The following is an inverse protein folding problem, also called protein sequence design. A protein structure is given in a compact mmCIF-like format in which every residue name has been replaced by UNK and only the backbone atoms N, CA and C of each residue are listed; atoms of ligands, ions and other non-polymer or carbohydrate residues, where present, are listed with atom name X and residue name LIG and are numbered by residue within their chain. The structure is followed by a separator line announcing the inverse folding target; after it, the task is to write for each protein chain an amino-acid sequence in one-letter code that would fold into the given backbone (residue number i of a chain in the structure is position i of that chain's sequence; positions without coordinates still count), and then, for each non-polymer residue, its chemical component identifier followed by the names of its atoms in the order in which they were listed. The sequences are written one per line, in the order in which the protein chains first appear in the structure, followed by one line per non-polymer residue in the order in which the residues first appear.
data_IF_071350127507
#
_entry.id   IF_071350127507
#
_cell.length_a   1.000
_cell.length_b   1.000
_cell.length_c   1.000
_cell.angle_alpha   90.00
_cell.angle_beta   90.00
_cell.angle_gamma   90.00
#
_symmetry.space_group_name_H-M   'P 1'
#
loop_
_entity.id
_entity.type
_entity.pdbx_description
1 polymer ?
#
# COMPACT_ATOMS: atom_id res chain seq x y z
N UNK A 1 27.68 -38.52 1.89
CA UNK A 1 27.53 -37.53 1.54
C UNK A 1 26.35 -36.31 1.40
N UNK A 2 26.22 -35.94 2.12
CA UNK A 2 24.99 -35.03 2.11
C UNK A 2 24.67 -34.31 0.93
N UNK A 3 24.26 -34.22 0.33
CA UNK A 3 23.84 -33.17 -1.35
C UNK A 3 22.75 -32.38 -0.72
N UNK A 4 23.79 -31.26 -0.42
CA UNK A 4 22.95 -29.59 -0.31
C UNK A 4 21.79 -29.54 -1.11
N UNK A 5 20.62 -29.88 -0.79
CA UNK A 5 19.60 -29.70 -1.39
C UNK A 5 19.51 -27.64 -1.56
N UNK A 6 19.95 -27.71 -3.06
CA UNK A 6 19.97 -26.27 -3.44
C UNK A 6 18.77 -25.83 -3.51
N UNK A 7 18.29 -24.66 -2.49
CA UNK A 7 16.75 -24.10 -2.77
C UNK A 7 17.02 -23.48 -4.03
N UNK A 8 15.48 -24.20 -5.11
CA UNK A 8 15.68 -23.47 -6.07
C UNK A 8 14.79 -22.01 -5.81
N UNK A 9 15.69 -20.90 -6.19
CA UNK A 9 15.18 -19.64 -6.02
C UNK A 9 14.03 -19.37 -6.38
N UNK A 10 13.26 -18.28 -6.33
CA UNK A 10 11.71 -18.13 -6.47
C UNK A 10 12.43 -17.23 -8.31
N UNK A 11 11.76 -17.87 -9.31
CA UNK A 11 11.51 -17.57 -10.84
C UNK A 11 11.21 -15.94 -10.44
N UNK A 12 12.15 -15.30 -11.09
CA UNK A 12 12.02 -13.72 -11.11
C UNK A 12 10.99 -12.97 -11.79
N UNK A 13 10.46 -13.45 -12.43
CA UNK A 13 9.00 -13.61 -13.27
C UNK A 13 7.80 -13.63 -12.64
N UNK A 14 7.69 -14.27 -11.72
CA UNK A 14 6.67 -14.03 -10.45
C UNK A 14 6.83 -12.99 -9.52
N UNK A 15 8.23 -12.85 -9.37
CA UNK A 15 8.40 -11.62 -7.92
C UNK A 15 8.49 -10.47 -8.59
N UNK A 16 7.84 -10.19 -10.17
CA UNK A 16 7.62 -9.25 -10.92
C UNK A 16 5.75 -9.06 -10.61
N UNK A 17 5.41 -9.96 -11.06
CA UNK A 17 3.76 -10.04 -10.58
C UNK A 17 3.39 -9.29 -9.74
N UNK A 18 4.47 -9.80 -8.14
CA UNK A 18 3.51 -8.85 -6.92
C UNK A 18 4.31 -7.45 -7.01
N UNK A 19 4.94 -7.29 -7.50
CA UNK A 19 5.34 -5.38 -7.84
C UNK A 19 4.14 -4.49 -8.81
N UNK A 20 3.83 -5.34 -9.42
CA UNK A 20 2.62 -4.63 -10.30
C UNK A 20 1.41 -4.13 -9.42
N UNK A 21 0.75 -5.55 -8.20
CA UNK A 21 0.19 -5.01 -6.95
C UNK A 21 0.52 -3.39 -6.30
N UNK A 22 1.99 -3.04 -6.11
CA UNK A 22 2.07 -1.74 -5.70
C UNK A 22 1.70 -0.39 -6.02
N UNK A 23 1.07 -0.33 -7.76
CA UNK A 23 0.34 0.24 -8.02
C UNK A 23 -0.94 0.71 -7.21
N UNK A 24 -1.51 -0.15 -7.07
CA UNK A 24 -2.86 0.06 -5.86
C UNK A 24 -2.47 1.27 -5.37
N UNK A 25 -1.08 1.16 -4.31
CA UNK A 25 -1.11 2.51 -3.48
C UNK A 25 -0.72 3.71 -4.00
N UNK A 26 -0.60 4.05 -4.82
CA UNK A 26 -0.56 4.89 -6.02
C UNK A 26 -2.01 5.27 -6.33
N UNK A 27 -2.68 4.64 -6.75
CA UNK A 27 -4.40 4.45 -7.13
C UNK A 27 -5.41 5.12 -5.95
N UNK A 28 -4.43 5.02 -4.39
CA UNK A 28 -4.99 4.97 -3.37
C UNK A 28 -4.80 6.58 -3.05
N UNK A 29 -3.36 6.92 -3.51
CA UNK A 29 -3.06 8.52 -3.06
C UNK A 29 -4.33 9.19 -4.30
N UNK A 30 -4.18 9.59 -5.25
CA UNK A 30 -4.76 9.75 -6.22
C UNK A 30 -6.28 9.95 -6.08
N UNK A 31 -7.20 8.69 -5.81
CA UNK A 31 -8.37 8.50 -4.88
C UNK A 31 -8.68 9.39 -3.65
N UNK A 32 -7.87 9.58 -2.93
CA UNK A 32 -7.55 9.97 -1.63
C UNK A 32 -7.25 11.50 -2.08
N UNK A 33 -6.65 11.94 -3.04
CA UNK A 33 -6.57 13.35 -3.37
C UNK A 33 -8.18 13.82 -4.20
N UNK A 34 -8.32 12.86 -4.93
CA UNK A 34 -9.79 13.17 -5.45
C UNK A 34 -10.90 13.52 -5.08
N UNK A 35 -11.02 12.41 -3.82
CA UNK A 35 -11.89 12.68 -3.14
C UNK A 35 -12.42 14.31 -2.06
N UNK A 36 -11.20 14.60 -1.65
CA UNK A 36 -11.11 16.04 -1.18
C UNK A 36 -11.20 17.03 -2.03
N UNK A 37 -10.55 17.04 -3.52
CA UNK A 37 -10.83 17.86 -4.35
C UNK A 37 -12.28 18.16 -4.86
N UNK A 38 -13.01 16.85 -4.73
CA UNK A 38 -14.31 17.22 -5.20
C UNK A 38 -14.67 17.65 -4.25
N UNK A 39 -14.95 17.81 -3.12
CA UNK A 39 -15.67 18.36 -1.91
C UNK A 39 -15.54 20.26 -1.73
N UNK A 40 -14.48 20.32 -2.30
CA UNK A 40 -13.84 21.55 -2.41
C UNK A 40 -14.92 22.47 -3.67
N UNK A 41 -14.97 21.61 -4.90
CA UNK A 41 -15.24 21.97 -6.10
C UNK A 41 -16.99 21.81 -5.91
N UNK A 42 -17.88 21.21 -5.17
CA UNK A 42 -19.16 20.79 -4.99
C UNK A 42 -19.35 21.43 -4.29
N UNK A 43 -18.44 22.61 -3.18
CA UNK A 43 -18.76 23.19 -2.00
C UNK A 43 -19.23 22.73 -0.90
N UNK A 44 -19.22 21.28 -0.97
CA UNK A 44 -19.64 20.44 0.17
C UNK A 44 -18.72 20.50 1.21
N UNK A 45 -17.72 21.04 0.90
CA UNK A 45 -16.53 21.32 2.15
C UNK A 45 -16.88 22.10 3.49
N UNK A 46 -17.59 23.25 3.10
CA UNK A 46 -18.33 24.26 3.84
C UNK A 46 -19.06 23.94 4.66
N UNK A 47 -20.71 22.60 4.11
CA UNK A 47 -20.95 22.08 5.38
C UNK A 47 -20.43 21.42 6.30
N UNK A 48 -19.26 20.48 5.43
CA UNK A 48 -18.62 19.40 6.45
C UNK A 48 -18.12 20.30 7.52
N UNK A 49 -17.62 21.31 7.26
CA UNK A 49 -16.56 22.17 8.13
C UNK A 49 -17.63 23.33 9.26
N UNK A 50 -18.68 23.55 9.04
CA UNK A 50 -19.57 23.39 9.67
C UNK A 50 -20.39 23.34 11.14
N UNK A 51 -19.50 21.82 10.93
CA UNK A 51 -20.08 20.88 12.33
C UNK A 51 -19.01 21.00 13.64
N UNK A 52 -19.81 21.16 14.53
CA UNK A 52 -19.03 21.50 15.69
C UNK A 52 -18.51 20.22 16.13
N UNK A 53 -17.79 19.19 15.63
CA UNK A 53 -17.50 17.98 15.72
C UNK A 53 -15.40 17.96 15.38
N UNK A 54 -14.63 17.21 16.01
CA UNK A 54 -13.33 17.23 15.14
C UNK A 54 -13.52 16.91 14.26
N UNK A 55 -12.74 17.26 13.11
CA UNK A 55 -12.60 16.92 11.50
C UNK A 55 -11.92 15.48 11.13
N UNK A 56 -11.56 14.60 12.53
CA UNK A 56 -10.53 13.63 12.40
C UNK A 56 -11.79 12.13 12.05
N UNK A 57 -12.82 11.97 13.04
CA UNK A 57 -13.92 10.66 12.06
C UNK A 57 -14.01 11.21 10.81
N UNK A 58 -14.20 12.04 10.07
CA UNK A 58 -14.46 12.64 9.00
C UNK A 58 -13.68 11.67 8.11
N UNK A 59 -12.37 12.15 8.34
CA UNK A 59 -11.17 11.68 7.60
C UNK A 59 -10.79 10.29 7.67
N UNK A 60 -11.38 9.76 8.88
CA UNK A 60 -11.39 8.58 9.05
C UNK A 60 -11.99 7.33 7.98
N UNK A 61 -13.33 8.11 7.85
CA UNK A 61 -14.61 7.44 7.00
C UNK A 61 -14.22 7.15 5.56
N UNK A 62 -13.35 8.86 5.17
CA UNK A 62 -13.03 9.08 3.66
C UNK A 62 -11.87 7.98 3.32
N UNK A 63 -10.95 7.80 4.30
CA UNK A 63 -9.85 6.85 4.06
C UNK A 63 -10.30 5.32 4.22
N UNK A 64 -11.47 4.93 4.90
CA UNK A 64 -12.03 3.48 4.85
C UNK A 64 -12.68 3.57 3.29
N UNK A 65 -13.50 4.53 3.14
CA UNK A 65 -14.10 4.62 2.19
C UNK A 65 -13.11 4.34 0.71
N UNK A 66 -12.28 5.24 0.40
CA UNK A 66 -10.77 4.64 -0.02
C UNK A 66 -10.30 3.72 -0.13
N UNK A 67 -9.94 3.11 0.91
CA UNK A 67 -9.14 1.93 1.02
C UNK A 67 -10.28 0.41 0.87
N UNK A 68 -11.83 0.84 0.68
CA UNK A 68 -12.87 -0.72 0.41
C UNK A 68 -12.73 -0.35 -1.03
N UNK A 69 -12.86 1.17 -1.66
CA UNK A 69 -12.57 0.93 -3.26
C UNK A 69 -11.29 0.78 -4.06
N UNK A 70 -9.95 0.37 -3.23
CA UNK A 70 -8.99 -0.07 -3.85
C UNK A 70 -9.11 -0.93 -3.79
N UNK A 71 -9.32 -1.73 -2.53
CA UNK A 71 -9.94 -3.57 -2.20
C UNK A 71 -10.72 -3.97 -3.15
N UNK A 72 -11.78 -3.22 -3.92
CA UNK A 72 -12.82 -3.49 -4.89
C UNK A 72 -12.07 -3.45 -5.72
N UNK A 73 -11.21 -2.52 -6.27
CA UNK A 73 -10.36 -2.87 -7.93
C UNK A 73 -9.26 -3.71 -7.64
N UNK A 74 -8.78 -3.73 -6.46
CA UNK A 74 -7.65 -5.05 -6.55
C UNK A 74 -8.29 -6.37 -6.81
N UNK A 75 -9.64 -6.60 -5.96
CA UNK A 75 -9.96 -7.60 -6.45
C UNK A 75 -10.68 -8.06 -8.07
N UNK A 76 -11.33 -7.26 -8.38
CA UNK A 76 -11.47 -6.96 -9.63
C UNK A 76 -10.14 -7.10 -10.71
N UNK A 77 -9.01 -7.05 -10.46
CA UNK A 77 -7.65 -7.07 -11.23
C UNK A 77 -7.01 -8.70 -10.95
N UNK A 78 -7.17 -8.72 -9.72
CA UNK A 78 -6.35 -9.88 -9.23
C UNK A 78 -7.05 -11.13 -9.69
N UNK A 79 -8.32 -11.17 -9.53
CA UNK A 79 -9.07 -12.29 -9.56
C UNK A 79 -8.78 -12.98 -11.51
N UNK A 80 -9.18 -11.99 -12.35
CA UNK A 80 -8.52 -12.58 -14.22
C UNK A 80 -7.68 -12.88 -14.33
N UNK A 81 -6.34 -12.69 -13.26
CA UNK A 81 -5.08 -11.80 -13.40
C UNK A 81 -4.59 -14.00 -12.89
N UNK A 82 -5.36 -14.23 -11.82
CA UNK A 82 -5.01 -15.75 -11.32
C UNK A 82 -5.68 -16.74 -12.27
N UNK A 83 -6.66 -16.10 -12.71
CA UNK A 83 -7.32 -17.65 -13.55
C UNK A 83 -6.20 -17.66 -14.72
N UNK A 84 -6.05 -16.57 -14.96
CA UNK A 84 -4.78 -16.40 -16.81
C UNK A 84 -3.90 -17.16 -16.31
N UNK A 85 -3.25 -17.12 -15.05
CA UNK A 85 -1.69 -17.52 -14.30
C UNK A 85 -1.88 -19.24 -14.02
N UNK A 86 -3.36 -19.71 -13.68
CA UNK A 86 -3.81 -20.75 -13.21
C UNK A 86 -3.60 -21.88 -15.20
N UNK A 87 -4.02 -20.90 -15.72
CA UNK A 87 -4.55 -21.70 -17.26
C UNK A 87 -3.02 -21.61 -17.86
N UNK A 88 -2.43 -20.55 -17.82
CA UNK A 88 -1.14 -20.97 -18.58
C UNK A 88 -0.22 -21.99 -17.35
N UNK A 89 0.02 -22.09 -16.63
CA UNK A 89 0.53 -23.20 -15.59
C UNK A 89 0.01 -24.48 -16.00
N UNK A 90 -1.75 -24.49 -16.32
CA UNK A 90 -1.98 -25.73 -16.58
C UNK A 90 -1.54 -26.41 -18.33
N UNK A 91 -1.27 -25.70 -18.83
CA UNK A 91 -0.87 -25.65 -20.41
C UNK A 91 0.54 -26.16 -20.79
N UNK A 92 1.39 -24.96 -19.96
CA UNK A 92 2.84 -25.35 -19.81
C UNK A 92 3.58 -26.57 -18.95
N UNK A 93 3.26 -26.88 -17.94
CA UNK A 93 4.18 -27.95 -17.53
C UNK A 93 2.95 -28.94 -16.18
N UNK A 94 2.25 -29.34 -16.57
CA UNK A 94 1.17 -29.55 -15.54
C UNK A 94 1.66 -31.03 -14.65
N UNK A 95 2.71 -31.56 -14.16
CA UNK A 95 3.82 -31.55 -13.56
C UNK A 95 4.29 -31.08 -12.33
N UNK A 96 4.51 -29.80 -12.67
CA UNK A 96 4.98 -28.61 -11.85
C UNK A 96 3.93 -27.50 -11.15
N UNK A 97 2.69 -28.24 -11.87
CA UNK A 97 1.67 -26.75 -11.52
C UNK A 97 1.46 -26.45 -9.78
N UNK A 98 1.52 -27.69 -9.34
CA UNK A 98 1.13 -27.58 -8.15
C UNK A 98 2.27 -26.99 -6.82
N UNK A 99 3.44 -26.87 -7.40
CA UNK A 99 4.58 -25.78 -6.69
C UNK A 99 4.29 -24.70 -7.27
N UNK A 100 4.62 -24.49 -8.73
CA UNK A 100 4.35 -23.08 -9.46
C UNK A 100 2.74 -22.47 -8.93
N UNK A 101 1.94 -22.67 -8.66
CA UNK A 101 0.84 -22.38 -8.06
C UNK A 101 0.84 -21.89 -6.66
N UNK A 102 1.55 -23.08 -5.89
CA UNK A 102 1.78 -22.21 -4.11
C UNK A 102 3.03 -21.25 -3.88
N UNK A 103 3.76 -21.35 -5.24
CA UNK A 103 4.54 -20.54 -5.10
C UNK A 103 4.53 -18.91 -5.28
N UNK A 104 3.42 -18.91 -6.32
CA UNK A 104 2.75 -17.57 -6.85
C UNK A 104 1.79 -17.16 -5.62
N UNK A 105 1.04 -18.11 -5.13
CA UNK A 105 0.36 -17.51 -3.95
C UNK A 105 1.44 -17.08 -2.43
N UNK A 106 2.30 -17.10 -2.40
CA UNK A 106 3.25 -17.05 -1.24
C UNK A 106 3.65 -15.48 -1.96
N UNK A 107 4.19 -15.22 -2.87
CA UNK A 107 4.51 -13.85 -3.62
C UNK A 107 3.51 -12.96 -3.20
N UNK A 108 2.16 -13.31 -3.80
CA UNK A 108 1.23 -12.47 -3.81
C UNK A 108 1.19 -12.12 -2.16
N UNK A 109 0.31 -13.14 -1.28
CA UNK A 109 0.03 -12.88 -0.11
C UNK A 109 1.01 -11.82 0.60
N UNK A 110 2.39 -12.10 -0.18
CA UNK A 110 3.36 -10.94 0.70
C UNK A 110 3.18 -9.54 0.72
N UNK A 111 3.00 -9.64 -1.05
CA UNK A 111 2.68 -7.89 -1.69
C UNK A 111 1.45 -7.33 -1.46
N UNK A 112 0.34 -8.43 -1.03
CA UNK A 112 -0.96 -7.93 -0.88
C UNK A 112 -0.90 -7.18 0.98
N UNK A 113 -0.17 -8.34 1.53
CA UNK A 113 -0.07 -7.48 3.18
C UNK A 113 1.06 -6.38 3.47
N UNK A 114 1.51 -6.44 2.64
CA UNK A 114 2.26 -5.21 2.74
C UNK A 114 1.75 -3.74 2.00
N UNK A 115 0.78 -4.54 1.15
CA UNK A 115 0.34 -3.28 0.36
C UNK A 115 -0.88 -2.63 1.45
N UNK A 116 -0.98 -3.23 2.13
CA UNK A 116 -2.28 -2.44 3.42
C UNK A 116 -1.59 -1.19 4.02
N UNK A 117 -0.26 -1.36 4.90
CA UNK A 117 0.02 -0.65 5.43
C UNK A 117 0.96 0.42 4.29
N UNK A 118 0.88 0.12 3.36
CA UNK A 118 1.61 1.12 1.77
C UNK A 118 0.45 2.08 1.38
N UNK A 119 -0.28 1.46 1.08
CA UNK A 119 -1.74 2.19 0.74
C UNK A 119 -2.35 3.10 1.55
N UNK A 120 -2.45 2.82 2.93
CA UNK A 120 -2.96 3.48 4.09
C UNK A 120 -1.86 4.83 3.86
N UNK A 121 -0.63 4.72 4.40
CA UNK A 121 0.10 5.97 4.14
C UNK A 121 0.10 6.95 3.04
N UNK A 122 -0.02 6.08 1.66
CA UNK A 122 -0.12 7.31 0.79
C UNK A 122 -1.76 8.02 0.30
N UNK A 123 -2.87 7.38 0.81
CA UNK A 123 -4.05 7.92 1.09
C UNK A 123 -3.80 8.99 1.98
N UNK A 124 -3.26 8.65 3.24
CA UNK A 124 -3.18 10.24 4.08
C UNK A 124 -2.56 11.01 3.42
N UNK A 125 -1.04 10.71 2.87
CA UNK A 125 -0.56 11.93 2.25
C UNK A 125 -1.12 12.08 1.14
N UNK A 126 -2.25 11.69 0.66
CA UNK A 126 -3.41 12.51 -0.55
C UNK A 126 -3.90 13.36 -0.19
N UNK A 127 -4.59 13.27 0.60
CA UNK A 127 -5.68 13.85 1.98
C UNK A 127 -5.01 15.14 2.03
N UNK A 128 -3.86 15.13 2.78
CA UNK A 128 -2.87 15.97 3.03
C UNK A 128 -2.55 16.94 2.16
N UNK A 129 -1.72 16.72 1.12
CA UNK A 129 -1.56 17.49 -0.51
C UNK A 129 -3.02 18.24 -0.83
N UNK A 130 -3.61 17.66 -1.20
CA UNK A 130 -5.24 17.95 -1.15
C UNK A 130 -5.53 18.91 -0.54
N UNK A 131 -5.55 19.06 0.59
CA UNK A 131 -6.21 19.76 2.31
C UNK A 131 -5.11 21.45 1.87
N UNK A 132 -4.03 21.09 1.83
CA UNK A 132 -2.68 21.97 1.32
C UNK A 132 -3.20 22.77 -0.06
N UNK A 133 -3.37 22.29 -0.99
CA UNK A 133 -3.89 22.79 -2.17
C UNK A 133 -4.84 24.19 -2.04
N UNK A 134 -5.81 23.74 -1.00
CA UNK A 134 -7.46 24.74 -1.36
C UNK A 134 -7.37 25.73 0.09
N UNK A 135 -5.97 25.30 1.16
CA UNK A 135 -5.82 26.10 1.89
C UNK A 135 -4.84 27.31 1.51
N UNK A 136 -5.01 28.48 2.97
CA UNK A 136 -3.98 29.53 2.73
C UNK A 136 -2.47 28.77 2.56
N UNK A 137 -2.49 27.86 3.22
CA UNK A 137 -1.11 26.83 2.45
C UNK A 137 -0.86 26.64 1.46
N UNK A 138 -1.59 26.87 0.18
CA UNK A 138 -1.28 26.74 -0.91
C UNK A 138 0.42 26.70 -1.58
N UNK A 139 1.09 27.36 -1.36
CA UNK A 139 2.16 27.63 -1.80
C UNK A 139 3.06 26.91 -1.40
N UNK A 140 2.81 26.02 -0.24
CA UNK A 140 3.42 24.94 0.66
C UNK A 140 3.35 23.60 0.12
N UNK A 141 2.46 23.83 -0.81
CA UNK A 141 1.39 22.40 -1.60
C UNK A 141 3.14 21.56 -2.71
N UNK A 142 3.86 22.56 -3.23
CA UNK A 142 4.86 21.95 -3.75
C UNK A 142 5.89 21.57 -3.04
N UNK A 143 6.36 21.60 -2.06
CA UNK A 143 7.05 21.03 -0.81
C UNK A 143 6.26 20.06 -0.35
N UNK A 144 4.45 19.95 0.12
CA UNK A 144 3.92 18.92 0.37
C UNK A 144 3.98 17.58 -1.11
N UNK A 145 4.58 17.80 -2.22
CA UNK A 145 4.62 16.81 -3.27
C UNK A 145 6.41 16.50 -2.99
N UNK A 146 7.29 17.29 -2.79
CA UNK A 146 8.60 16.93 -2.55
C UNK A 146 8.77 15.71 -1.34
N UNK A 147 8.12 16.35 -0.34
CA UNK A 147 7.90 15.31 0.65
C UNK A 147 7.00 13.97 0.10
N UNK A 148 6.30 13.72 -0.30
CA UNK A 148 5.52 12.97 -1.19
C UNK A 148 6.34 11.99 -1.63
N UNK A 149 7.45 12.65 -3.06
CA UNK A 149 8.48 12.16 -3.46
C UNK A 149 9.62 11.16 -2.89
N UNK A 150 9.56 12.00 -1.46
CA UNK A 150 11.09 11.03 -0.52
C UNK A 150 10.32 10.08 0.45
N UNK A 151 9.32 10.43 1.16
CA UNK A 151 8.55 9.34 1.43
C UNK A 151 8.22 8.59 0.48
N UNK A 152 7.59 8.38 -0.66
CA UNK A 152 7.56 6.76 -1.57
C UNK A 152 8.71 6.37 -1.88
N UNK A 153 9.69 7.34 -2.31
CA UNK A 153 10.99 6.37 -2.51
C UNK A 153 11.49 5.75 -1.33
N UNK A 154 11.90 6.03 -0.37
CA UNK A 154 12.23 5.38 1.00
C UNK A 154 10.89 4.51 1.39
N UNK A 155 9.91 4.21 0.86
CA UNK A 155 8.70 3.77 1.63
C UNK A 155 9.17 2.43 0.62
N UNK A 156 8.74 2.78 -0.89
CA UNK A 156 9.50 1.62 -1.62
C UNK A 156 10.54 1.37 -1.76
N UNK A 157 11.56 1.60 -1.00
CA UNK A 157 13.28 0.99 -1.15
C UNK A 157 13.16 -0.14 0.10
N UNK A 158 12.28 0.77 0.79
CA UNK A 158 12.04 -0.24 2.43
C UNK A 158 11.00 -1.57 1.73
N UNK A 159 9.93 -1.43 1.24
CA UNK A 159 9.45 -2.52 0.85
C UNK A 159 10.27 -3.57 -0.37
N UNK A 160 11.01 -3.42 -1.40
CA UNK A 160 12.22 -3.55 -1.72
C UNK A 160 13.19 -4.47 -0.98
N UNK A 161 13.58 -3.60 0.09
CA UNK A 161 14.44 -4.41 0.53
C UNK A 161 13.67 -5.77 1.22
N UNK A 162 12.81 -5.43 2.15
CA UNK A 162 11.75 -6.64 2.46
C UNK A 162 11.18 -7.79 1.50
N UNK A 163 10.88 -7.52 0.54
CA UNK A 163 10.74 -8.64 -0.58
C UNK A 163 12.05 -9.70 -0.86
N UNK A 164 12.92 -8.57 -1.03
CA UNK A 164 14.46 -9.38 -1.12
C UNK A 164 14.84 -10.18 -0.28
N UNK A 165 14.49 -9.79 0.80
CA UNK A 165 15.28 -10.67 2.77
C UNK A 165 14.02 -11.61 2.93
N UNK A 166 13.29 -11.74 2.37
CA UNK A 166 12.40 -12.74 2.80
C UNK A 166 11.81 -13.64 1.83
N UNK A 167 13.09 -14.11 1.48
CA UNK A 167 13.10 -15.35 0.49
C UNK A 167 12.56 -17.17 0.88
N UNK A 168 11.39 -17.21 0.44
CA UNK A 168 11.08 -18.79 0.87
C UNK A 168 11.90 -19.43 0.45
N UNK A 169 12.28 -20.66 0.70
CA UNK A 169 12.71 -21.86 -0.10
C UNK A 169 11.65 -23.11 0.30
N UNK A 170 11.54 -23.21 -0.95
CA UNK A 170 10.91 -24.99 -0.82
C UNK A 170 11.47 -26.21 -1.16
N UNK A 171 11.43 -26.69 0.32
CA UNK A 171 12.39 -27.74 -0.13
C UNK A 171 11.50 -28.96 0.37
N UNK A 172 11.29 -30.15 -0.94
CA UNK A 172 10.95 -31.39 -0.93
C UNK A 172 9.30 -31.16 -0.22
N UNK A 173 7.97 -30.15 -0.33
CA UNK A 173 7.19 -29.66 -0.23
C UNK A 173 6.64 -29.27 0.94
N UNK A 174 7.62 -29.17 1.76
CA UNK A 174 7.79 -28.26 2.83
C UNK A 174 8.18 -26.81 2.72
N UNK A 175 7.69 -25.89 3.65
CA UNK A 175 7.91 -24.61 3.57
C UNK A 175 9.27 -24.73 5.06
N UNK A 176 10.57 -24.28 4.37
CA UNK A 176 11.55 -23.99 4.91
C UNK A 176 11.64 -22.34 5.08
N UNK A 177 11.17 -21.91 6.08
CA UNK A 177 11.44 -20.30 6.56
C UNK A 177 12.53 -19.83 6.83
N UNK A 178 13.49 -19.71 6.04
CA UNK A 178 14.50 -18.81 6.26
C UNK A 178 14.74 -17.75 7.13
N UNK A 179 14.51 -18.46 8.70
CA UNK A 179 14.18 -17.83 10.11
C UNK A 179 15.38 -17.23 10.41
N UNK A 180 15.53 -16.34 9.64
CA UNK A 180 16.53 -14.79 10.89
C UNK A 180 15.24 -13.96 11.32
N UNK A 181 15.17 -13.86 12.84
CA UNK A 181 14.47 -13.59 13.65
C UNK A 181 14.60 -11.97 13.17
N UNK A 182 15.62 -11.68 12.80
CA UNK A 182 16.32 -9.95 13.01
C UNK A 182 15.13 -9.49 11.64
N UNK A 183 15.11 -10.15 10.66
CA UNK A 183 14.34 -9.57 9.53
C UNK A 183 12.77 -9.63 9.65
N UNK A 184 12.51 -10.33 10.42
CA UNK A 184 10.67 -10.51 10.63
C UNK A 184 11.03 -9.41 11.67
N UNK A 185 11.54 -8.78 12.57
CA UNK A 185 11.76 -7.88 13.41
C UNK A 185 11.81 -6.49 12.30
N UNK A 186 12.36 -6.81 11.50
CA UNK A 186 12.50 -5.30 10.84
C UNK A 186 11.77 -5.17 9.51
N UNK A 187 10.55 -6.02 9.33
CA UNK A 187 9.28 -6.17 8.57
C UNK A 187 8.45 -5.76 9.06
N UNK A 188 8.28 -6.23 10.37
CA UNK A 188 7.16 -5.76 11.47
C UNK A 188 7.25 -3.55 11.90
N UNK A 189 8.68 -3.52 12.43
CA UNK A 189 8.98 -2.32 12.33
C UNK A 189 8.67 -1.29 11.37
N UNK A 190 9.12 -1.64 10.29
CA UNK A 190 8.89 -1.07 9.25
C UNK A 190 7.09 -1.04 8.94
N UNK A 191 6.30 -1.77 8.75
CA UNK A 191 4.94 -1.94 8.94
C UNK A 191 4.46 -1.03 9.99
N UNK A 192 4.46 -1.10 11.43
CA UNK A 192 4.36 -0.29 12.51
C UNK A 192 4.73 0.74 11.47
N UNK A 193 5.31 1.65 11.49
CA UNK A 193 6.34 2.56 11.37
C UNK A 193 5.52 3.01 10.18
N UNK A 194 4.93 2.57 9.24
CA UNK A 194 4.21 3.22 7.53
C UNK A 194 2.81 3.47 8.64
N UNK A 195 2.21 2.83 9.41
CA UNK A 195 0.77 3.10 9.92
C UNK A 195 1.20 3.92 10.98
N UNK A 196 2.37 4.18 11.69
CA UNK A 196 2.15 5.78 12.59
C UNK A 196 2.70 6.74 11.92
N UNK A 197 3.51 6.48 10.83
CA UNK A 197 3.58 7.90 9.72
C UNK A 197 2.09 8.62 9.44
N UNK A 198 1.50 7.21 8.49
CA UNK A 198 0.08 7.74 8.13
C UNK A 198 -1.42 8.21 9.09
N UNK A 199 -0.76 7.83 10.43
CA UNK A 199 -1.76 8.17 11.58
C UNK A 199 -1.19 9.70 11.31
N UNK A 200 0.24 9.67 12.16
CA UNK A 200 0.79 11.23 12.14
C UNK A 200 0.15 12.14 11.02
N UNK A 201 0.58 11.85 9.85
CA UNK A 201 -0.15 12.97 8.27
C UNK A 201 -1.35 13.47 8.73
N UNK A 202 -2.36 12.06 9.23
CA UNK A 202 -3.51 12.49 8.68
C UNK A 202 -4.23 13.38 10.69
N UNK A 203 -3.19 13.34 11.55
CA UNK A 203 -3.40 14.03 12.71
C UNK A 203 -3.14 15.73 12.25
N UNK A 204 -2.17 15.70 11.52
CA UNK A 204 -1.24 17.12 11.26
C UNK A 204 -2.79 17.18 10.34
N UNK A 205 -2.91 16.49 9.26
CA UNK A 205 -4.44 17.30 8.19
C UNK A 205 -5.08 17.71 8.66
N UNK A 206 -6.05 16.67 9.81
CA UNK A 206 -6.65 17.42 10.96
C UNK A 206 -6.64 18.59 11.63
N UNK A 207 -5.39 18.94 12.42
CA UNK A 207 -5.34 20.09 12.88
C UNK A 207 -5.77 21.21 11.84
N UNK A 208 -4.49 20.77 10.70
CA UNK A 208 -4.54 21.96 9.43
C UNK A 208 -6.14 22.39 8.88
N UNK A 209 -7.13 21.70 8.94
CA UNK A 209 -8.23 21.67 8.63
C UNK A 209 -9.07 22.44 10.01
N UNK A 210 -8.96 22.23 10.76
CA UNK A 210 -9.26 22.63 11.90
C UNK A 210 -8.79 24.39 12.71
N UNK A 211 -7.65 24.64 11.97
CA UNK A 211 -7.15 25.87 11.64
C UNK A 211 -7.51 27.14 10.81
N UNK A 212 -8.27 26.45 9.50
CA UNK A 212 -8.55 26.91 8.53
C UNK A 212 -9.64 27.50 8.93
N UNK A 213 -10.86 27.01 9.81
CA UNK A 213 -12.16 26.99 10.50
C UNK A 213 -11.96 28.42 11.55
N UNK A 214 -11.01 28.56 12.16
CA UNK A 214 -10.50 29.61 13.04
C UNK A 214 -10.33 30.84 12.50
N UNK A 215 -9.43 30.66 11.03
CA UNK A 215 -8.85 31.92 10.37
C UNK A 215 -9.97 32.24 9.83
N UNK A 216 -11.43 32.23 9.42
CA UNK A 216 -12.85 32.59 8.28
C UNK A 216 -13.62 32.88 9.43
#
# INVERSE_FOLDING_TARGET
MCRAHSGKSINPELMNVGLVFQAFGYIAFFLSMASINREWKEGTFYWWMSLPYSRWPMLWAKLVGVMLTVLRMLIYSYIPVKVLLVLVFYFQDAGQFSSLFWQSLMVDGKALLQLIPFAFTLSTLGFFVSSLMFSRFRPYAFVGWIVYVLILSLLLHAQWLLLRVSQFALVGGRLLFFHEPSLIWIALVLFVGKILLGVLIMAVNSLLLNRYMEAK
#
